data_IF_207236394988
#
_entry.id   IF_207236394988
#
_cell.length_a   1.000
_cell.length_b   1.000
_cell.length_c   1.000
_cell.angle_alpha   90.00
_cell.angle_beta   90.00
_cell.angle_gamma   90.00
#
_symmetry.space_group_name_H-M   'P 1'
#
loop_
_entity.id
_entity.type
_entity.pdbx_description
1 polymer ?
#
# COMPACT_ATOMS: atom_id res chain seq x y z
N UNK A 1 -17.35 -15.59 10.37
CA UNK A 1 -15.69 -16.27 10.22
C UNK A 1 -15.72 -14.44 9.34
N UNK A 2 -14.65 -14.57 9.34
CA UNK A 2 -13.62 -13.69 8.84
C UNK A 2 -13.06 -14.34 7.78
N UNK A 3 -13.21 -14.82 7.17
CA UNK A 3 -12.90 -15.54 5.46
C UNK A 3 -11.22 -14.46 5.13
N UNK A 4 -10.22 -14.91 4.95
CA UNK A 4 -9.27 -14.33 4.08
C UNK A 4 -9.76 -13.37 3.03
N UNK A 5 -9.65 -12.29 2.39
CA UNK A 5 -10.00 -11.60 1.25
C UNK A 5 -8.83 -11.97 0.24
N UNK A 6 -9.12 -13.18 -0.82
CA UNK A 6 -8.17 -13.14 -1.62
C UNK A 6 -8.38 -12.65 -3.06
N UNK A 7 -9.98 -11.65 -3.13
CA UNK A 7 -10.35 -11.35 -4.13
C UNK A 7 -9.63 -9.81 -4.49
N UNK A 8 -9.29 -9.46 -5.18
CA UNK A 8 -8.85 -7.92 -5.32
C UNK A 8 -9.92 -6.86 -5.42
N UNK A 9 -11.17 -7.42 -6.11
CA UNK A 9 -12.41 -6.60 -5.94
C UNK A 9 -13.03 -6.42 -4.66
N UNK A 10 -12.95 -7.31 -3.94
CA UNK A 10 -13.44 -7.14 -2.15
C UNK A 10 -11.90 -6.48 -1.59
N UNK A 11 -10.63 -6.83 -1.67
CA UNK A 11 -9.96 -5.89 -1.15
C UNK A 11 -10.10 -4.12 -1.34
N UNK A 12 -10.45 -4.01 -2.36
CA UNK A 12 -10.23 -2.82 -2.56
C UNK A 12 -11.84 -1.95 -2.10
N UNK A 13 -12.80 -2.89 -2.29
CA UNK A 13 -13.77 -2.46 -1.69
C UNK A 13 -14.05 -2.56 0.36
N UNK A 14 -13.32 -3.41 0.75
CA UNK A 14 -12.87 -3.36 2.04
C UNK A 14 -12.02 -2.40 2.70
N UNK A 15 -11.06 -2.40 1.94
CA UNK A 15 -10.17 -0.72 2.11
C UNK A 15 -11.53 0.65 2.33
N UNK A 16 -12.05 0.62 1.22
CA UNK A 16 -13.35 1.95 1.13
C UNK A 16 -14.14 1.66 2.25
N UNK A 17 -14.78 0.59 2.54
CA UNK A 17 -15.74 -0.28 3.51
C UNK A 17 -15.52 0.09 5.09
N UNK A 18 -14.37 -0.50 5.33
CA UNK A 18 -14.02 -0.95 6.80
C UNK A 18 -12.58 0.01 7.05
N UNK A 19 -11.76 0.30 5.87
CA UNK A 19 -10.36 1.05 6.31
C UNK A 19 -9.38 -0.05 6.06
N UNK A 20 -7.98 0.79 5.46
CA UNK A 20 -6.87 -0.21 5.58
C UNK A 20 -6.71 -0.47 6.70
N UNK A 21 -6.83 -0.75 8.09
CA UNK A 21 -6.24 -1.18 8.78
C UNK A 21 -6.80 -2.83 9.04
N UNK A 22 -8.07 -2.86 9.11
CA UNK A 22 -9.33 -4.17 8.53
C UNK A 22 -8.95 -4.86 7.52
N UNK A 23 -9.03 -4.34 6.87
CA UNK A 23 -8.51 -4.84 4.98
C UNK A 23 -7.72 -5.62 5.08
N UNK A 24 -6.72 -5.01 5.38
CA UNK A 24 -4.71 -5.60 5.43
C UNK A 24 -4.67 -6.73 6.13
N UNK A 25 -5.19 -7.14 7.98
CA UNK A 25 -5.78 -7.77 8.35
C UNK A 25 -6.34 -8.98 8.17
N UNK A 26 -7.16 -9.23 7.48
CA UNK A 26 -7.88 -9.98 6.84
C UNK A 26 -6.91 -10.03 5.05
N UNK A 27 -6.56 -9.82 4.67
CA UNK A 27 -6.09 -9.78 3.48
C UNK A 27 -4.94 -10.85 3.10
N UNK A 28 -5.07 -11.64 1.90
CA UNK A 28 -3.66 -12.42 1.83
C UNK A 28 -2.51 -11.34 1.18
N UNK A 29 -1.45 -12.12 1.51
CA UNK A 29 0.16 -11.99 1.18
C UNK A 29 -0.11 -11.34 -0.22
N UNK A 30 -0.63 -12.24 -1.26
CA UNK A 30 -0.49 -12.27 -2.71
C UNK A 30 -1.18 -11.17 -2.69
N UNK A 31 -2.05 -10.04 -2.34
CA UNK A 31 -2.93 -8.86 -2.33
C UNK A 31 -2.02 -8.10 -2.14
N UNK A 32 -1.73 -8.51 -0.75
CA UNK A 32 -0.65 -7.40 -0.29
C UNK A 32 0.96 -6.67 -1.08
N UNK A 33 1.06 -7.97 -2.03
CA UNK A 33 2.25 -7.59 -3.31
C UNK A 33 1.21 -7.23 -3.97
N UNK A 34 0.38 -7.08 -4.47
CA UNK A 34 -0.81 -6.38 -5.60
C UNK A 34 -0.42 -4.92 -5.61
N UNK A 35 -0.06 -4.65 -6.93
CA UNK A 35 -0.20 -2.82 -6.89
C UNK A 35 -1.15 -2.07 -7.02
N UNK A 36 -2.15 -2.97 -7.75
CA UNK A 36 -3.52 -2.10 -7.74
C UNK A 36 -4.05 -1.56 -6.39
N UNK A 37 -4.04 -2.87 -5.54
CA UNK A 37 -4.71 -2.85 -4.45
C UNK A 37 -3.79 -1.52 -3.52
N UNK A 38 -2.76 -2.12 -3.41
CA UNK A 38 -1.79 -1.41 -2.39
C UNK A 38 -1.80 0.13 -3.17
N UNK A 39 -1.92 0.37 -4.64
CA UNK A 39 -2.61 1.94 -4.89
C UNK A 39 -3.59 2.61 -4.43
N UNK A 40 -5.06 1.80 -4.38
CA UNK A 40 -6.14 2.18 -4.17
C UNK A 40 -6.03 2.60 -2.36
N UNK A 41 -5.27 1.74 -1.33
CA UNK A 41 -4.91 1.57 -0.09
C UNK A 41 -4.25 3.01 0.24
N UNK A 42 -3.30 3.59 -0.54
CA UNK A 42 -2.36 4.14 -0.45
C UNK A 42 -3.26 5.41 -0.94
N UNK A 43 -3.97 5.61 -1.81
CA UNK A 43 -4.78 6.94 -2.43
C UNK A 43 -6.04 6.86 -1.27
N UNK A 44 -6.11 6.16 -0.43
CA UNK A 44 -6.85 6.08 0.89
C UNK A 44 -6.65 6.79 1.93
N UNK A 45 -5.29 6.28 2.48
CA UNK A 45 -4.46 6.24 3.67
C UNK A 45 -2.81 6.09 2.71
N UNK A 46 -2.55 7.36 2.78
CA UNK A 46 -1.08 7.64 2.52
C UNK A 46 0.01 6.22 3.35
N UNK A 47 -0.05 6.29 4.72
CA UNK A 47 0.30 5.18 5.88
C UNK A 47 0.10 3.80 5.15
N UNK A 48 -0.88 2.91 4.41
CA UNK A 48 -0.93 1.86 4.11
C UNK A 48 0.44 1.33 3.12
N UNK A 49 1.22 2.17 2.76
CA UNK A 49 2.50 1.81 2.17
C UNK A 49 3.16 0.75 3.46
N UNK A 50 2.82 0.83 4.67
CA UNK A 50 3.54 -0.11 5.48
C UNK A 50 2.97 -1.20 5.31
N UNK A 51 1.85 -1.73 5.14
CA UNK A 51 1.12 -2.75 4.48
C UNK A 51 1.81 -3.74 3.10
N UNK A 52 2.35 -2.96 1.98
CA UNK A 52 3.07 -3.15 1.19
C UNK A 52 3.84 -4.16 0.78
N UNK A 53 3.90 -4.97 -0.15
CA UNK A 53 5.56 -5.95 0.35
C UNK A 53 6.57 -5.04 -0.13
N UNK A 54 7.70 -5.86 -0.07
CA UNK A 54 9.08 -5.18 -0.12
C UNK A 54 9.09 -4.51 -1.60
N UNK A 55 8.54 -5.49 -2.36
CA UNK A 55 8.93 -4.88 -3.41
C UNK A 55 8.22 -3.91 -4.34
N UNK A 56 6.87 -3.30 -3.78
CA UNK A 56 5.86 -2.70 -3.89
C UNK A 56 6.83 -1.15 -2.76
N UNK A 57 7.32 -1.51 -1.76
CA UNK A 57 8.23 -0.14 -1.06
C UNK A 57 9.65 0.40 -1.85
N UNK A 58 9.99 -1.00 -2.76
CA UNK A 58 10.73 0.03 -4.02
C UNK A 58 10.31 0.21 -5.38
N UNK A 59 9.14 0.36 -5.42
CA UNK A 59 8.16 0.68 -6.50
C UNK A 59 7.92 2.60 -6.53
N UNK A 60 8.85 2.92 -7.37
CA UNK A 60 8.57 4.31 -7.12
C UNK A 60 7.33 4.89 -7.74
N UNK A 61 6.92 4.54 -8.31
CA UNK A 61 5.19 5.09 -8.29
C UNK A 61 4.16 4.77 -7.37
N UNK A 62 4.20 3.65 -6.49
CA UNK A 62 4.04 3.25 -5.37
C UNK A 62 4.47 4.33 -4.23
N UNK A 63 5.27 4.01 -4.31
CA UNK A 63 6.02 5.25 -3.16
C UNK A 63 5.66 7.09 -3.28
N UNK A 64 5.74 7.46 -4.61
CA UNK A 64 5.25 8.99 -4.79
C UNK A 64 3.93 8.85 -4.34
N UNK A 65 2.89 8.07 -4.97
CA UNK A 65 1.56 8.12 -4.77
C UNK A 65 0.97 8.10 -2.95
N UNK A 66 1.96 7.27 -2.34
CA UNK A 66 1.76 7.32 -0.82
C UNK A 66 2.35 8.74 -0.22
N UNK A 67 3.18 9.38 -1.09
CA UNK A 67 3.42 10.90 -0.45
C UNK A 67 4.03 11.24 0.59
N UNK A 68 3.60 11.53 1.67
CA UNK A 68 3.55 11.44 3.06
C UNK A 68 4.59 10.44 4.06
N UNK A 69 3.80 8.79 3.43
CA UNK A 69 4.64 7.61 3.83
C UNK A 69 5.95 7.12 3.58
N UNK A 70 6.70 8.27 2.68
CA UNK A 70 8.17 7.62 2.76
C UNK A 70 8.99 6.99 3.54
N UNK A 71 8.49 6.91 4.70
CA UNK A 71 9.24 6.59 6.02
C UNK A 71 8.74 4.73 5.94
N UNK A 72 8.21 4.24 4.95
CA UNK A 72 7.53 3.23 5.07
C UNK A 72 8.54 2.31 3.66
N UNK A 73 8.69 3.16 2.36
CA UNK A 73 9.52 3.20 0.99
C UNK A 73 10.88 2.66 1.72
N UNK A 74 11.82 1.65 0.33
CA UNK A 74 13.07 1.49 0.32
C UNK A 74 14.09 2.41 0.64
N UNK A 75 15.44 1.89 1.82
CA UNK A 75 16.44 3.27 1.81
C UNK A 75 16.55 3.77 0.70
N UNK A 76 16.84 3.05 -0.53
CA UNK A 76 17.07 3.33 -1.62
C UNK A 76 16.23 4.40 -2.50
N UNK A 77 14.72 4.52 -2.34
CA UNK A 77 14.11 5.38 -2.71
C UNK A 77 13.89 6.44 -1.57
N UNK A 78 14.36 6.69 -0.22
CA UNK A 78 14.26 7.30 0.69
C UNK A 78 15.68 8.65 0.57
N UNK A 79 16.68 7.86 0.11
CA UNK A 79 17.46 8.39 -0.30
C UNK A 79 17.64 9.34 -1.87
N UNK A 80 16.38 8.88 -2.37
CA UNK A 80 16.35 9.38 -4.05
C UNK A 80 15.66 11.19 -4.04
N UNK A 81 16.05 11.45 -3.98
CA UNK A 81 15.61 13.35 -3.72
C UNK A 81 15.02 13.50 -4.89
N UNK A 82 14.21 12.86 -5.81
CA UNK A 82 13.21 13.24 -6.76
C UNK A 82 12.12 13.11 -5.76
N UNK A 83 12.06 11.69 -5.11
CA UNK A 83 10.92 11.22 -4.47
C UNK A 83 10.87 11.69 -3.42
N UNK A 84 11.66 12.23 -2.55
CA UNK A 84 11.77 13.18 -1.30
C UNK A 84 10.98 14.70 -1.85
N UNK A 85 11.32 15.18 -2.80
CA UNK A 85 11.01 16.54 -3.22
C UNK A 85 9.59 16.63 -3.77
N UNK A 86 9.16 15.58 -4.33
CA UNK A 86 7.34 15.34 -4.52
C UNK A 86 6.67 15.03 -3.39
N UNK A 87 6.65 14.72 -2.57
CA UNK A 87 5.95 14.33 -1.33
C UNK A 87 5.80 15.30 -0.70
#
# INVERSE_FOLDING_TARGET
>A
MTETITDKTEAIAAINDYGTGYAFDHMSDELKADKEVIMAAVQENADSLKFASDELKADKEVVMAAGSALEYASDELKADKEVVMAA
#
